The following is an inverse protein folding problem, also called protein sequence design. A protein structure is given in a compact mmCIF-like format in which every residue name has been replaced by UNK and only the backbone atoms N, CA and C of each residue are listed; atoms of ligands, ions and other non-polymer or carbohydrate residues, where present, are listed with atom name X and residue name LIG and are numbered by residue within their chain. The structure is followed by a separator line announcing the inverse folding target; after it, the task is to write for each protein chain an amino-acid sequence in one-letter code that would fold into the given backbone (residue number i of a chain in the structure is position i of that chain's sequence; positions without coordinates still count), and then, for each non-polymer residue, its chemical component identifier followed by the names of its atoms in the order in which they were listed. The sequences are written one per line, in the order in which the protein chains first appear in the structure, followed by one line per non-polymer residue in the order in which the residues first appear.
data_IF_533495483084
#
_entry.id   IF_533495483084
#
_cell.length_a   1.000
_cell.length_b   1.000
_cell.length_c   1.000
_cell.angle_alpha   90.00
_cell.angle_beta   90.00
_cell.angle_gamma   90.00
#
_symmetry.space_group_name_H-M   'P 1'
#
loop_
_entity.id
_entity.type
_entity.pdbx_description
1 polymer ?
#
# COMPACT_ATOMS: atom_id res chain seq x y z
N UNK A 1 19.30 6.28 11.63
CA UNK A 1 18.63 5.81 12.68
C UNK A 1 18.40 4.25 12.28
N UNK A 2 18.81 3.43 13.53
CA UNK A 2 18.35 1.94 12.73
C UNK A 2 16.80 1.40 12.81
N UNK A 3 16.73 0.93 12.17
CA UNK A 3 14.98 0.86 11.62
C UNK A 3 15.14 -0.68 12.38
N UNK A 4 14.24 -0.74 13.01
CA UNK A 4 14.00 -2.20 14.32
C UNK A 4 12.29 -2.19 13.72
N UNK A 5 11.66 -2.73 12.40
CA UNK A 5 11.03 -3.39 11.65
C UNK A 5 10.02 -4.54 13.05
N UNK A 6 9.42 -4.63 13.28
CA UNK A 6 8.30 -6.22 13.87
C UNK A 6 7.72 -5.86 12.44
N UNK A 7 7.67 -7.70 11.72
CA UNK A 7 7.05 -8.26 10.71
C UNK A 7 5.27 -7.76 11.06
N UNK A 8 4.77 -8.26 9.81
CA UNK A 8 3.52 -7.61 9.90
C UNK A 8 2.19 -7.97 10.78
N UNK A 9 3.11 -8.96 11.48
CA UNK A 9 2.48 -9.28 13.20
C UNK A 9 1.21 -8.69 14.05
N UNK A 10 1.95 -7.12 14.11
CA UNK A 10 1.17 -6.83 15.20
C UNK A 10 -0.38 -6.56 14.94
N UNK A 11 -0.99 -6.86 13.47
CA UNK A 11 -1.99 -6.80 13.03
C UNK A 11 -2.97 -7.86 13.17
N UNK A 12 -2.52 -8.86 14.01
CA UNK A 12 -3.04 -10.54 14.13
C UNK A 12 -4.01 -10.32 15.34
N UNK A 13 -3.38 -8.89 16.17
CA UNK A 13 -4.32 -8.60 17.43
C UNK A 13 -5.87 -8.39 17.19
N UNK A 14 -6.18 -7.88 16.04
CA UNK A 14 -7.61 -8.23 15.24
C UNK A 14 -8.44 -9.21 14.99
N UNK A 15 -7.16 -10.16 14.18
CA UNK A 15 -7.50 -10.94 13.44
C UNK A 15 -8.67 -12.05 14.19
N UNK A 16 -8.64 -12.38 15.33
CA UNK A 16 -9.15 -14.09 16.33
C UNK A 16 -10.18 -13.66 17.01
N UNK A 17 -10.46 -12.39 17.44
CA UNK A 17 -11.33 -11.98 18.93
C UNK A 17 -12.88 -11.41 18.04
N UNK A 18 -12.83 -11.29 16.79
CA UNK A 18 -14.49 -11.29 16.19
C UNK A 18 -14.67 -12.64 15.57
N UNK A 19 -13.56 -13.99 14.56
CA UNK A 19 -14.46 -14.38 13.96
C UNK A 19 -14.96 -15.81 14.03
N UNK A 20 -14.81 -16.02 15.51
CA UNK A 20 -15.34 -17.32 16.71
C UNK A 20 -16.66 -16.89 17.53
N UNK A 21 -16.67 -16.18 17.95
CA UNK A 21 -17.62 -15.71 19.28
C UNK A 21 -19.00 -14.69 18.48
N UNK A 22 -19.94 -15.93 17.83
CA UNK A 22 -21.24 -16.18 17.50
C UNK A 22 -21.57 -16.18 16.67
N UNK A 23 -21.48 -17.32 15.70
CA UNK A 23 -22.01 -18.77 15.13
C UNK A 23 -22.63 -19.46 16.31
N UNK A 24 -23.90 -18.78 16.25
CA UNK A 24 -25.20 -19.37 16.83
C UNK A 24 -26.36 -18.92 17.79
N UNK A 25 -27.17 -17.92 17.40
CA UNK A 25 -28.41 -18.05 18.39
C UNK A 25 -29.64 -18.12 17.80
N UNK A 26 -30.43 -19.52 17.83
CA UNK A 26 -31.89 -20.04 18.03
C UNK A 26 -32.90 -19.11 16.73
N UNK A 27 -33.05 -20.34 16.00
CA UNK A 27 -34.40 -19.85 15.66
C UNK A 27 -35.33 -21.11 15.88
N UNK A 28 -36.39 -20.52 16.52
CA UNK A 28 -37.84 -21.22 16.44
C UNK A 28 -39.20 -20.89 17.07
N UNK A 29 -40.06 -20.20 16.39
CA UNK A 29 -41.47 -19.48 16.97
C UNK A 29 -42.31 -20.64 17.74
N UNK A 30 -43.01 -19.81 18.27
CA UNK A 30 -44.57 -19.81 18.07
C UNK A 30 -45.88 -19.43 19.59
N UNK A 31 -46.98 -18.49 19.75
CA UNK A 31 -47.47 -18.64 19.34
C UNK A 31 -48.33 -16.76 19.30
N UNK A 32 -48.90 -16.23 18.47
CA UNK A 32 -50.21 -15.62 18.46
C UNK A 32 -50.20 -14.12 19.60
N UNK A 33 -50.94 -13.40 18.71
CA UNK A 33 -52.42 -12.50 18.40
C UNK A 33 -52.95 -11.67 17.76
N UNK A 34 -54.23 -11.42 17.57
CA UNK A 34 -54.02 -10.28 16.32
C UNK A 34 -54.37 -9.05 16.99
N UNK A 35 -53.85 -7.87 16.52
CA UNK A 35 -55.12 -6.53 16.43
C UNK A 35 -54.59 -5.48 15.18
N UNK A 36 -55.75 -5.23 14.08
CA UNK A 36 -55.57 -4.19 13.56
C UNK A 36 -55.42 -2.41 14.16
N UNK A 37 -54.85 -1.73 13.33
CA UNK A 37 -55.29 -0.21 12.87
C UNK A 37 -54.77 0.63 11.68
N UNK A 38 -54.69 0.88 10.68
CA UNK A 38 -54.73 2.13 9.90
C UNK A 38 -53.29 2.88 9.94
N UNK A 39 -53.08 2.65 8.43
CA UNK A 39 -52.31 4.14 7.83
C UNK A 39 -52.02 5.49 9.19
N UNK A 40 -50.58 5.41 8.33
CA UNK A 40 -49.60 7.05 8.05
C UNK A 40 -48.98 6.65 6.77
N UNK A 41 -48.60 7.62 5.75
CA UNK A 41 -47.54 7.57 5.03
C UNK A 41 -46.73 8.60 5.24
N UNK A 42 -45.82 7.88 6.05
CA UNK A 42 -44.53 9.13 5.83
C UNK A 42 -43.07 8.15 4.72
N UNK A 43 -42.89 9.30 3.79
CA UNK A 43 -41.74 9.38 3.15
C UNK A 43 -40.67 9.18 3.93
N UNK A 44 -40.12 7.75 4.70
CA UNK A 44 -39.23 7.77 5.52
C UNK A 44 -37.75 8.03 3.93
N UNK A 45 -36.96 8.75 3.98
CA UNK A 45 -35.67 8.80 3.01
C UNK A 45 -34.90 7.82 3.61
N UNK A 46 -34.80 7.04 2.36
CA UNK A 46 -33.83 5.55 2.41
C UNK A 46 -32.81 6.33 3.31
N UNK A 47 -32.57 6.27 4.47
CA UNK A 47 -31.00 6.00 5.31
C UNK A 47 -30.26 4.58 4.74
N UNK A 48 -29.90 4.16 3.82
CA UNK A 48 -28.68 3.51 3.33
C UNK A 48 -28.50 2.91 4.36
N UNK A 49 -28.83 1.93 5.40
CA UNK A 49 -28.53 0.94 6.24
C UNK A 49 -27.25 0.14 5.44
N UNK A 50 -25.97 0.80 5.30
CA UNK A 50 -24.59 0.35 5.11
C UNK A 50 -24.60 -1.25 5.49
N UNK A 51 -24.30 -2.04 4.51
CA UNK A 51 -24.26 -3.36 4.28
C UNK A 51 -22.96 -3.83 5.38
N UNK A 52 -23.78 -4.79 6.04
CA UNK A 52 -22.66 -5.32 7.34
C UNK A 52 -21.56 -5.70 6.58
N UNK A 53 -20.46 -4.50 6.62
CA UNK A 53 -19.67 -5.16 6.36
C UNK A 53 -18.68 -3.56 6.31
N UNK A 54 -19.14 -2.34 5.29
CA UNK A 54 -18.20 -1.05 5.19
C UNK A 54 -18.17 0.35 6.14
N UNK A 55 -16.92 0.32 6.61
CA UNK A 55 -17.15 1.79 7.72
C UNK A 55 -16.75 2.48 6.64
N UNK A 56 -17.23 3.68 7.74
CA UNK A 56 -16.78 5.03 7.07
C UNK A 56 -15.42 5.45 6.90
N UNK A 57 -14.82 4.85 7.53
CA UNK A 57 -13.66 4.92 7.60
C UNK A 57 -12.68 4.07 6.50
N UNK A 58 -12.87 3.22 5.93
CA UNK A 58 -12.66 2.58 4.53
C UNK A 58 -13.23 3.03 3.45
N UNK A 59 -14.85 4.05 3.87
CA UNK A 59 -15.10 5.03 2.20
C UNK A 59 -14.00 5.73 2.50
N UNK A 60 -13.87 6.91 3.45
CA UNK A 60 -12.94 8.04 3.72
C UNK A 60 -11.48 7.34 3.18
N UNK A 61 -11.01 6.25 3.69
CA UNK A 61 -9.46 5.96 2.81
C UNK A 61 -9.76 5.56 1.12
N UNK A 62 -10.38 5.63 0.56
CA UNK A 62 -11.09 5.25 -0.80
C UNK A 62 -10.80 6.59 -1.15
N UNK A 63 -12.01 7.65 -0.61
CA UNK A 63 -12.25 8.94 -1.16
C UNK A 63 -11.20 9.69 -1.34
N UNK A 64 -9.67 9.63 0.06
CA UNK A 64 -8.62 9.81 0.32
C UNK A 64 -7.34 9.35 -0.98
N UNK A 65 -7.68 8.48 -1.54
CA UNK A 65 -6.83 7.72 -2.20
C UNK A 65 -7.14 8.76 -3.99
N UNK A 66 -8.63 8.12 -3.67
CA UNK A 66 -9.12 8.73 -5.07
C UNK A 66 -8.31 10.49 -5.44
N UNK A 67 -8.94 11.41 -4.28
CA UNK A 67 -8.53 12.51 -4.30
C UNK A 67 -6.93 12.40 -4.80
N UNK A 68 -6.45 12.01 -3.79
CA UNK A 68 -4.66 11.83 -4.62
C UNK A 68 -4.36 11.39 -5.91
N UNK A 69 -5.39 10.91 -6.54
CA UNK A 69 -5.53 9.90 -8.15
C UNK A 69 -5.23 11.12 -8.76
N UNK A 70 -6.99 11.86 -8.93
CA UNK A 70 -7.33 12.90 -9.35
C UNK A 70 -6.07 14.19 -9.64
N UNK A 71 -5.69 14.46 -8.13
CA UNK A 71 -4.22 15.30 -8.59
C UNK A 71 -3.92 15.00 -9.05
N UNK A 72 -2.94 13.96 -8.89
CA UNK A 72 -1.65 13.73 -9.69
C UNK A 72 -2.32 13.34 -10.86
N UNK A 73 -2.99 13.03 -11.36
CA UNK A 73 -3.41 12.44 -13.26
C UNK A 73 -4.04 14.02 -13.77
N UNK A 74 -4.19 14.73 -13.02
CA UNK A 74 -4.45 16.39 -13.35
C UNK A 74 -3.51 17.11 -14.12
N UNK A 75 -1.85 16.77 -13.16
CA UNK A 75 -0.80 16.95 -13.68
C UNK A 75 -0.32 16.37 -14.20
N UNK A 76 0.09 15.06 -14.16
CA UNK A 76 0.42 14.07 -15.13
C UNK A 76 -0.74 12.99 -15.58
N UNK A 77 -1.16 12.90 -16.37
CA UNK A 77 -1.91 11.67 -16.96
C UNK A 77 -1.27 10.39 -17.15
N UNK A 78 -0.27 9.88 -17.34
CA UNK A 78 0.30 8.68 -16.96
C UNK A 78 0.88 8.06 -15.46
N UNK A 79 0.74 9.25 -14.47
CA UNK A 79 0.84 8.69 -13.09
C UNK A 79 0.78 7.78 -12.68
N UNK A 80 1.38 6.96 -12.21
CA UNK A 80 0.53 5.46 -11.18
C UNK A 80 0.39 5.78 -9.78
N UNK A 81 -0.92 5.46 -9.73
CA UNK A 81 -1.17 5.58 -7.81
C UNK A 81 -1.22 3.57 -7.82
N UNK A 82 -0.73 3.16 -6.48
CA UNK A 82 -0.14 2.21 -6.14
C UNK A 82 -0.61 1.84 -4.71
N UNK A 83 -1.67 1.71 -3.93
CA UNK A 83 -1.88 1.36 -2.57
C UNK A 83 -0.96 0.11 -2.11
N UNK A 84 -0.32 0.07 -1.02
CA UNK A 84 -0.23 -1.04 -0.28
C UNK A 84 -0.85 -1.29 0.35
N UNK A 85 -1.15 -2.85 0.76
CA UNK A 85 -1.80 -3.50 1.59
C UNK A 85 -3.04 -2.88 1.57
N UNK A 86 -4.30 -3.22 2.64
CA UNK A 86 -5.37 -2.36 3.05
C UNK A 86 -6.30 -2.59 1.68
N UNK A 87 -6.00 -3.92 1.07
CA UNK A 87 -7.16 -5.03 0.04
C UNK A 87 -8.19 -4.57 0.41
N UNK A 88 -8.89 -4.70 1.34
CA UNK A 88 -10.28 -4.43 1.56
C UNK A 88 -10.97 -4.02 0.74
N UNK A 89 -10.23 -2.67 0.73
CA UNK A 89 -10.85 -1.44 -0.26
C UNK A 89 -11.10 -1.71 -1.62
N UNK A 90 -10.80 -2.31 -2.28
CA UNK A 90 -11.12 -2.96 -3.96
C UNK A 90 -12.86 -3.18 -3.76
N UNK A 91 -13.13 -3.53 -2.42
CA UNK A 91 -14.33 -4.30 -2.54
C UNK A 91 -15.65 -3.82 -1.83
N UNK A 92 -16.40 -3.28 -2.24
CA UNK A 92 -17.96 -2.13 -1.75
C UNK A 92 -18.05 -2.23 -0.30
N UNK A 93 -17.96 -3.67 0.71
CA UNK A 93 -18.47 -3.55 2.11
C UNK A 93 -17.04 -4.16 2.46
N UNK A 94 -16.05 -3.73 2.06
CA UNK A 94 -14.11 -3.88 2.83
C UNK A 94 -14.11 -5.44 3.34
N UNK A 95 -14.43 -6.75 2.38
CA UNK A 95 -14.28 -7.96 2.80
C UNK A 95 -14.24 -8.39 0.98
N UNK A 96 -13.72 -9.88 1.01
CA UNK A 96 -14.39 -10.62 -0.57
C UNK A 96 -15.48 -10.80 -0.65
N UNK A 97 -16.48 -10.75 -0.04
CA UNK A 97 -17.73 -10.96 -0.69
C UNK A 97 -18.31 -9.57 -1.00
N UNK A 98 -17.80 -8.89 -1.09
CA UNK A 98 -18.47 -7.61 -1.54
C UNK A 98 -18.36 -7.31 -3.24
N UNK A 99 -18.99 -6.38 -3.74
CA UNK A 99 -19.09 -6.25 -5.44
C UNK A 99 -17.46 -5.19 -4.96
N UNK A 100 -16.99 -5.41 -6.51
CA UNK A 100 -15.94 -4.46 -7.12
C UNK A 100 -16.23 -3.07 -6.64
N UNK A 101 -15.14 -2.48 -5.95
CA UNK A 101 -15.64 -0.67 -5.70
C UNK A 101 -15.19 -0.16 -7.05
N UNK A 102 -15.72 0.06 -8.16
CA UNK A 102 -15.59 0.81 -9.45
C UNK A 102 -14.78 1.76 -9.36
N UNK A 103 -14.96 2.65 -8.41
CA UNK A 103 -14.72 4.39 -8.36
C UNK A 103 -13.56 4.08 -7.93
N UNK A 104 -13.20 3.37 -6.95
CA UNK A 104 -11.50 3.42 -5.91
C UNK A 104 -11.18 2.38 -7.17
N UNK A 105 -11.08 1.31 -7.72
CA UNK A 105 -10.79 0.63 -8.63
C UNK A 105 -9.86 1.06 -9.90
N UNK A 106 -10.86 2.16 -10.56
CA UNK A 106 -10.37 2.86 -11.59
C UNK A 106 -9.57 4.16 -11.47
N UNK A 107 -9.08 4.28 -9.50
CA UNK A 107 -8.49 5.36 -9.44
C UNK A 107 -6.91 4.71 -9.37
N UNK A 108 -6.49 3.72 -8.87
CA UNK A 108 -5.56 2.90 -8.67
C UNK A 108 -5.13 2.44 -10.46
N UNK A 109 -3.72 1.79 -10.40
CA UNK A 109 -3.42 0.85 -11.56
C UNK A 109 -2.58 0.16 -11.26
N UNK A 110 -2.19 -0.38 -9.84
CA UNK A 110 -1.90 -1.40 -8.74
C UNK A 110 -2.03 -1.39 -7.91
N UNK A 111 -2.33 -2.46 -7.79
CA UNK A 111 -2.07 -3.15 -5.44
C UNK A 111 -0.31 -3.26 -5.30
N UNK A 112 -0.34 -2.70 -4.58
CA UNK A 112 1.14 -3.71 -3.69
C UNK A 112 0.52 -4.25 -2.69
N UNK A 113 1.01 -5.76 -2.31
CA UNK A 113 0.42 -6.37 -1.01
C UNK A 113 1.72 -7.00 -0.79
N UNK A 114 2.33 -7.01 0.40
CA UNK A 114 3.41 -7.43 1.56
C UNK A 114 2.92 -8.67 1.99
N UNK A 115 3.99 -9.78 2.09
CA UNK A 115 3.76 -11.21 2.98
C UNK A 115 2.26 -12.22 2.57
N UNK A 116 2.29 -12.21 0.91
CA UNK A 116 1.26 -13.24 0.79
C UNK A 116 1.77 -14.57 1.16
N UNK A 117 2.63 -14.80 0.60
CA UNK A 117 3.61 -16.39 0.27
C UNK A 117 4.15 -16.63 1.61
N UNK A 118 5.38 -15.37 2.16
CA UNK A 118 5.95 -15.76 3.22
C UNK A 118 6.26 -13.99 3.78
N UNK A 119 6.40 -14.18 4.97
CA UNK A 119 7.10 -12.66 5.78
C UNK A 119 5.75 -12.16 6.76
N UNK A 120 4.43 -13.05 7.06
CA UNK A 120 3.11 -12.70 7.45
C UNK A 120 3.39 -12.14 9.10
N UNK A 121 3.95 -13.68 9.55
CA UNK A 121 4.76 -13.82 11.22
C UNK A 121 5.73 -13.68 11.56
N UNK A 122 6.45 -13.85 10.10
CA UNK A 122 8.01 -13.97 10.57
C UNK A 122 8.77 -14.01 9.17
N UNK A 123 9.82 -13.26 8.83
CA UNK A 123 10.41 -13.38 8.03
C UNK A 123 11.04 -14.75 7.32
N UNK A 124 10.89 -15.20 6.18
CA UNK A 124 11.09 -16.40 5.65
C UNK A 124 10.39 -17.75 6.23
N UNK A 125 8.98 -17.15 6.59
CA UNK A 125 8.21 -18.24 7.16
C UNK A 125 7.02 -18.20 6.22
N UNK A 126 6.15 -19.14 5.86
CA UNK A 126 5.23 -19.25 4.61
C UNK A 126 4.33 -18.47 5.70
N UNK A 127 3.41 -17.72 4.64
CA UNK A 127 2.12 -17.07 5.63
C UNK A 127 0.81 -17.98 5.72
N UNK A 128 0.17 -17.91 6.98
CA UNK A 128 -0.79 -18.80 6.75
C UNK A 128 -1.73 -18.81 5.77
N UNK A 129 -2.36 -20.35 5.39
CA UNK A 129 -2.91 -20.54 4.47
C UNK A 129 -4.35 -20.03 4.29
N UNK A 130 -4.86 -19.91 5.52
CA UNK A 130 -6.01 -18.93 5.26
C UNK A 130 -5.80 -17.62 5.02
N UNK A 131 -4.90 -16.10 5.61
CA UNK A 131 -4.68 -15.54 5.46
C UNK A 131 -4.41 -15.41 4.08
N UNK A 132 -3.21 -16.15 3.64
CA UNK A 132 -3.32 -16.39 1.94
C UNK A 132 -4.49 -16.47 0.99
N UNK A 133 -5.50 -17.19 1.72
CA UNK A 133 -6.70 -17.50 0.50
C UNK A 133 -7.20 -16.50 0.45
N UNK A 134 -7.89 -15.25 2.04
CA UNK A 134 -8.40 -14.14 1.86
C UNK A 134 -7.92 -13.60 1.35
N UNK A 135 -6.40 -12.91 1.72
CA UNK A 135 -6.04 -11.68 0.35
C UNK A 135 -6.02 -12.36 -1.05
N UNK A 136 -5.80 -13.27 -1.41
CA UNK A 136 -5.65 -13.76 -2.80
C UNK A 136 -7.22 -13.31 -3.52
N UNK A 137 -8.27 -13.65 -2.68
CA UNK A 137 -9.54 -13.70 -3.32
C UNK A 137 -10.05 -12.09 -3.56
N UNK A 138 -9.14 -11.17 -2.57
CA UNK A 138 -9.51 -9.67 -2.86
C UNK A 138 -8.25 -9.23 -3.78
N UNK A 139 -7.25 -9.77 -4.10
CA UNK A 139 -6.35 -9.48 -5.23
C UNK A 139 -6.68 -9.28 -6.32
N UNK A 140 -7.47 -10.74 -6.66
CA UNK A 140 -8.42 -11.08 -7.78
C UNK A 140 -9.32 -10.24 -8.14
N UNK A 141 -10.11 -9.46 -7.04
CA UNK A 141 -11.11 -8.20 -7.58
C UNK A 141 -9.87 -6.98 -8.44
N UNK A 142 -9.01 -7.14 -7.56
CA UNK A 142 -8.43 -5.84 -8.18
C UNK A 142 -7.54 -6.29 -9.97
N UNK A 143 -7.31 -7.10 -9.92
CA UNK A 143 -6.63 -7.91 -10.69
C UNK A 143 -7.62 -7.83 -12.06
N UNK A 144 -8.92 -8.05 -11.57
CA UNK A 144 -9.56 -8.93 -12.79
C UNK A 144 -10.12 -7.39 -12.92
N UNK A 145 -10.10 -6.14 -12.17
CA UNK A 145 -10.75 -4.74 -12.81
C UNK A 145 -9.22 -4.44 -13.88
N UNK A 146 -8.11 -5.14 -13.79
CA UNK A 146 -7.25 -4.49 -15.04
C UNK A 146 -5.92 -3.68 -13.87
N UNK A 147 -5.78 -4.03 -12.77
CA UNK A 147 -4.92 -3.45 -12.16
C UNK A 147 -3.64 -4.42 -12.48
N UNK A 148 -2.40 -4.14 -12.32
CA UNK A 148 -0.94 -4.62 -11.63
C UNK A 148 -1.19 -5.01 -10.22
N UNK A 149 -0.93 -6.17 -10.08
CA UNK A 149 -0.45 -6.67 -8.56
C UNK A 149 0.92 -7.04 -8.45
N UNK A 150 1.45 -6.30 -7.65
CA UNK A 150 2.88 -6.07 -7.04
C UNK A 150 3.23 -6.86 -5.55
N UNK A 151 3.78 -7.90 -5.65
CA UNK A 151 3.72 -8.63 -4.18
C UNK A 151 5.62 -9.14 -3.73
N UNK A 152 5.45 -8.26 -2.31
CA UNK A 152 6.63 -8.28 -1.90
C UNK A 152 6.61 -9.39 -0.37
N UNK A 153 7.61 -10.36 -1.01
CA UNK A 153 7.60 -11.55 0.19
C UNK A 153 8.77 -11.54 0.64
N UNK A 154 8.87 -11.47 2.29
CA UNK A 154 10.20 -11.56 2.88
C UNK A 154 10.59 -12.91 3.07
N UNK A 155 11.39 -13.20 2.10
CA UNK A 155 12.06 -14.88 1.84
C UNK A 155 13.49 -14.95 1.74
N UNK A 156 14.44 -15.44 3.12
CA UNK A 156 15.97 -15.59 2.37
C UNK A 156 16.67 -16.58 2.40
N UNK A 157 15.91 -17.92 2.44
CA UNK A 157 15.89 -19.19 2.20
C UNK A 157 15.93 -19.29 0.76
N UNK A 158 16.99 -19.92 -0.14
CA UNK A 158 17.28 -19.91 -1.16
C UNK A 158 15.81 -20.59 -2.06
N UNK A 159 14.80 -21.56 -1.25
CA UNK A 159 13.99 -22.56 -2.14
C UNK A 159 12.99 -21.87 -1.74
N UNK A 160 13.03 -20.62 -0.29
CA UNK A 160 11.59 -19.73 -0.65
C UNK A 160 11.35 -18.91 -1.13
N UNK A 161 12.66 -18.35 -1.46
CA UNK A 161 12.56 -16.96 -2.40
C UNK A 161 12.11 -17.94 -4.42
N UNK A 162 13.01 -19.37 -4.62
CA UNK A 162 12.34 -19.94 -5.22
C UNK A 162 10.96 -20.24 -5.68
N UNK A 163 10.37 -20.49 -4.62
CA UNK A 163 8.86 -21.26 -4.57
C UNK A 163 8.02 -19.39 -4.23
N UNK A 164 8.36 -18.09 -3.06
CA UNK A 164 7.35 -17.14 -3.54
C UNK A 164 7.48 -16.93 -5.12
N UNK A 165 8.73 -16.51 -6.04
CA UNK A 165 8.34 -16.37 -7.53
C UNK A 165 7.64 -17.33 -8.13
N UNK A 166 7.68 -18.54 -8.22
CA UNK A 166 6.88 -19.62 -8.90
C UNK A 166 5.55 -19.12 -8.18
N UNK A 167 4.79 -19.02 -6.95
CA UNK A 167 3.56 -19.09 -6.82
C UNK A 167 2.75 -17.55 -6.87
N UNK A 168 3.51 -16.70 -6.80
CA UNK A 168 3.18 -15.51 -7.89
C UNK A 168 3.58 -15.55 -9.39
N UNK A 169 4.08 -15.87 -10.05
CA UNK A 169 4.23 -16.14 -10.85
C UNK A 169 2.71 -16.68 -11.81
N UNK A 170 2.40 -18.22 -11.08
CA UNK A 170 1.23 -19.07 -11.04
C UNK A 170 0.37 -18.10 -10.72
N UNK A 171 0.31 -17.45 -10.11
CA UNK A 171 -0.98 -16.56 -10.00
C UNK A 171 -1.29 -14.90 -10.63
N UNK A 172 -0.45 -14.98 -11.24
CA UNK A 172 -0.28 -13.84 -12.61
C UNK A 172 0.17 -12.65 -12.04
N UNK A 173 0.88 -12.73 -10.75
CA UNK A 173 1.33 -11.56 -10.03
C UNK A 173 2.68 -11.17 -10.55
N UNK A 174 3.11 -10.05 -9.81
CA UNK A 174 4.77 -9.37 -10.41
C UNK A 174 5.22 -9.56 -9.19
N UNK A 175 6.53 -10.01 -8.51
CA UNK A 175 6.77 -9.96 -7.40
C UNK A 175 8.10 -10.14 -7.77
N UNK A 176 8.80 -9.41 -5.67
CA UNK A 176 10.07 -9.42 -5.17
C UNK A 176 9.98 -9.77 -3.99
N UNK A 177 11.28 -10.86 -4.23
CA UNK A 177 11.62 -11.68 -2.78
C UNK A 177 12.55 -10.61 -2.15
N UNK A 178 12.06 -9.91 -0.78
CA UNK A 178 12.85 -9.46 -0.64
C UNK A 178 13.53 -10.15 0.82
N UNK A 179 14.98 -10.17 0.79
CA UNK A 179 16.08 -10.95 1.76
C UNK A 179 16.21 -10.30 3.25
N UNK A 180 15.63 -9.40 3.04
CA UNK A 180 15.20 -8.39 4.48
C UNK A 180 14.72 -7.31 4.60
N UNK A 181 13.36 -7.45 5.35
CA UNK A 181 12.57 -6.43 5.93
C UNK A 181 13.14 -5.08 5.98
N UNK A 182 14.37 -4.47 6.52
CA UNK A 182 14.52 -3.12 6.25
C UNK A 182 14.59 -2.49 4.69
N UNK A 183 14.51 -3.22 3.87
CA UNK A 183 14.48 -2.58 2.69
C UNK A 183 15.97 -1.86 1.72
N UNK A 184 16.93 -2.03 2.32
CA UNK A 184 17.84 -1.29 2.87
C UNK A 184 19.35 -1.89 1.56
N UNK A 185 18.90 -3.17 1.08
CA UNK A 185 19.83 -4.01 0.22
C UNK A 185 19.09 -4.06 -1.42
N UNK A 186 20.17 -4.15 -2.17
CA UNK A 186 19.58 -4.74 -3.45
C UNK A 186 19.72 -6.41 -3.42
N UNK A 187 18.55 -7.00 -3.77
CA UNK A 187 19.29 -9.06 -3.66
C UNK A 187 20.49 -9.07 -4.58
N UNK A 188 21.17 -10.45 -4.64
CA UNK A 188 22.15 -10.80 -5.11
C UNK A 188 21.20 -12.06 -6.04
N UNK A 189 20.28 -12.52 -5.20
CA UNK A 189 19.33 -14.13 -5.59
C UNK A 189 17.91 -13.19 -6.06
N UNK A 190 17.39 -14.20 -6.75
CA UNK A 190 18.10 -15.31 -7.98
C UNK A 190 19.21 -14.41 -8.81
N UNK A 191 20.22 -15.15 -9.42
CA UNK A 191 20.85 -14.72 -10.66
C UNK A 191 20.72 -15.80 -11.86
N UNK A 192 20.29 -15.30 -13.09
CA UNK A 192 19.81 -13.86 -13.29
C UNK A 192 19.04 -13.17 -12.35
N UNK A 193 18.21 -11.92 -12.38
CA UNK A 193 17.29 -11.47 -11.59
C UNK A 193 15.76 -12.18 -12.47
N UNK A 194 15.06 -12.73 -11.31
CA UNK A 194 13.50 -12.68 -11.83
C UNK A 194 12.55 -12.21 -12.81
N UNK A 195 12.19 -13.00 -13.74
CA UNK A 195 11.80 -12.30 -14.79
C UNK A 195 12.72 -10.80 -15.75
N UNK A 196 13.99 -11.11 -15.87
CA UNK A 196 14.69 -10.08 -16.60
C UNK A 196 14.51 -9.68 -17.57
N UNK A 197 14.37 -8.51 -18.00
CA UNK A 197 14.59 -8.47 -19.67
C UNK A 197 15.13 -6.43 -19.78
N UNK A 198 15.40 -6.72 -21.17
CA UNK A 198 15.68 -5.32 -21.69
C UNK A 198 14.78 -4.09 -22.18
N UNK A 199 13.49 -4.42 -21.48
CA UNK A 199 12.21 -3.86 -22.50
C UNK A 199 12.52 -1.97 -22.07
N UNK A 200 12.02 -1.31 -22.67
CA UNK A 200 11.95 0.57 -22.57
C UNK A 200 9.88 -0.30 -21.68
N UNK A 201 9.93 0.02 -20.37
CA UNK A 201 8.77 0.12 -19.88
C UNK A 201 8.71 1.04 -20.20
N UNK A 202 7.34 1.29 -20.35
CA UNK A 202 6.60 2.39 -20.30
C UNK A 202 4.71 2.66 -19.67
N UNK A 203 4.86 1.45 -18.65
CA UNK A 203 3.13 1.48 -18.35
C UNK A 203 3.66 -0.27 -17.18
N UNK A 204 2.87 -0.48 -16.42
CA UNK A 204 2.90 -1.24 -15.34
C UNK A 204 2.85 -2.23 -15.74
N UNK A 205 1.77 -2.52 -16.76
CA UNK A 205 1.38 -3.66 -17.49
C UNK A 205 2.41 -4.42 -18.10
N UNK A 206 3.53 -3.75 -18.14
CA UNK A 206 4.77 -4.26 -19.01
C UNK A 206 5.87 -4.58 -18.36
N UNK A 207 5.87 -4.68 -16.66
CA UNK A 207 6.79 -4.91 -15.76
C UNK A 207 6.59 -6.60 -15.60
N UNK A 208 7.63 -6.58 -15.54
CA UNK A 208 8.18 -8.02 -14.86
C UNK A 208 8.70 -8.33 -13.86
N UNK A 209 8.88 -7.14 -13.37
CA UNK A 209 9.81 -8.04 -12.27
C UNK A 209 10.01 -6.24 -11.52
N UNK A 210 10.69 -6.29 -10.20
CA UNK A 210 10.54 -4.59 -9.77
C UNK A 210 11.38 -4.94 -8.38
N UNK A 211 11.98 -3.75 -7.84
CA UNK A 211 13.30 -3.67 -6.39
C UNK A 211 12.68 -2.59 -6.00
N UNK A 212 12.10 -3.07 -4.49
CA UNK A 212 11.82 -2.43 -3.21
C UNK A 212 12.50 -1.81 -2.54
N UNK A 213 12.94 -0.79 -2.75
CA UNK A 213 14.53 -0.21 -2.11
C UNK A 213 14.12 1.36 -1.40
N UNK A 214 13.30 1.52 -0.13
CA UNK A 214 12.89 2.36 0.42
C UNK A 214 13.78 3.19 1.36
N UNK A 215 14.81 2.20 2.22
CA UNK A 215 15.89 2.42 3.09
C UNK A 215 17.26 2.72 2.42
N UNK A 216 17.90 4.14 2.39
CA UNK A 216 18.67 4.18 0.69
C UNK A 216 19.76 4.04 2.62
N UNK A 217 20.04 3.96 3.71
CA UNK A 217 20.95 4.10 4.53
C UNK A 217 22.48 3.26 4.70
N UNK A 218 22.30 2.12 3.67
CA UNK A 218 23.45 1.49 3.39
C UNK A 218 24.30 1.86 1.98
N UNK A 219 23.97 2.61 1.40
CA UNK A 219 24.34 3.91 0.54
C UNK A 219 25.29 4.61 1.23
N UNK A 220 26.25 5.30 0.69
CA UNK A 220 26.95 6.90 1.70
C UNK A 220 26.73 8.28 1.03
N UNK A 221 26.34 7.79 -0.25
CA UNK A 221 25.62 9.29 -1.11
C UNK A 221 24.50 8.77 -1.96
N UNK A 222 23.35 9.65 -2.53
CA UNK A 222 22.68 9.65 -3.53
C UNK A 222 23.77 9.03 -5.30
N UNK A 223 25.04 9.39 -4.56
CA UNK A 223 25.38 9.02 -6.29
C UNK A 223 25.58 7.47 -6.43
N UNK A 224 25.69 6.91 -5.33
CA UNK A 224 26.09 5.71 -4.65
C UNK A 224 24.85 4.87 -4.58
N UNK A 225 23.92 5.21 -4.21
CA UNK A 225 22.64 4.49 -4.47
C UNK A 225 22.36 4.92 -6.14
N UNK A 226 22.24 5.47 -6.72
CA UNK A 226 22.06 5.59 -8.26
C UNK A 226 22.72 5.33 -8.81
N UNK A 227 24.06 4.80 -9.09
CA UNK A 227 24.85 3.82 -9.52
C UNK A 227 24.89 2.68 -9.38
N UNK A 228 24.24 1.98 -7.75
CA UNK A 228 24.01 0.99 -7.39
C UNK A 228 22.68 0.57 -8.66
N UNK A 229 21.79 1.08 -8.18
CA UNK A 229 20.65 0.84 -8.57
C UNK A 229 20.48 0.48 -10.46
N UNK A 230 21.13 1.57 -11.11
CA UNK A 230 21.51 1.49 -12.48
C UNK A 230 22.37 0.60 -12.84
N UNK A 231 23.04 -0.25 -12.16
CA UNK A 231 23.97 -1.70 -12.21
C UNK A 231 22.93 -2.81 -12.52
N UNK A 232 21.72 -2.57 -11.80
CA UNK A 232 20.57 -3.68 -12.02
C UNK A 232 19.77 -3.49 -13.11
N UNK A 233 18.86 -4.45 -13.54
CA UNK A 233 17.83 -4.82 -14.60
C UNK A 233 16.64 -4.51 -14.13
N UNK A 234 16.25 -4.31 -13.36
CA UNK A 234 14.47 -4.33 -12.78
C UNK A 234 13.62 -3.47 -13.37
N UNK A 235 12.63 -3.94 -14.07
CA UNK A 235 11.88 -3.08 -14.66
C UNK A 235 10.95 -1.77 -13.93
N UNK A 236 10.66 -1.80 -12.54
CA UNK A 236 9.97 -1.16 -11.70
C UNK A 236 10.77 -0.64 -10.45
N UNK A 237 11.28 0.60 -9.84
CA UNK A 237 12.50 0.68 -8.75
C UNK A 237 11.07 1.55 -7.95
N UNK A 238 10.90 0.61 -6.50
CA UNK A 238 9.82 1.78 -5.80
C UNK A 238 10.91 1.84 -4.68
N UNK A 239 11.17 3.40 -4.36
CA UNK A 239 11.84 3.87 -3.59
C UNK A 239 11.81 5.42 -2.84
N UNK A 240 11.97 5.95 -2.04
CA UNK A 240 12.17 6.99 -1.03
C UNK A 240 12.31 8.40 -2.07
N UNK A 241 11.58 9.74 -1.92
CA UNK A 241 11.92 11.13 -2.43
C UNK A 241 13.01 11.03 -2.05
N UNK A 242 12.89 10.64 -0.69
CA UNK A 242 14.16 11.65 -0.13
C UNK A 242 15.43 10.94 0.23
N UNK A 243 16.72 11.10 -0.06
CA UNK A 243 17.94 10.13 0.40
C UNK A 243 18.01 11.06 2.26
N UNK A 244 18.95 9.87 2.80
CA UNK A 244 19.63 10.02 4.40
C UNK A 244 19.41 11.04 5.08
N UNK A 245 20.02 12.03 4.50
CA UNK A 245 20.69 13.39 4.56
C UNK A 245 18.84 14.50 4.57
N UNK A 246 17.75 14.17 4.22
CA UNK A 246 16.94 14.89 4.64
C UNK A 246 16.38 15.28 2.97
N UNK A 247 17.44 15.36 2.17
CA UNK A 247 17.50 16.16 0.56
C UNK A 247 16.90 15.34 0.07
N UNK A 248 16.07 16.23 -0.95
CA UNK A 248 15.09 15.31 -2.26
C UNK A 248 16.06 15.24 -3.40
N UNK A 249 15.67 13.62 -3.60
CA UNK A 249 16.47 13.72 -5.32
C UNK A 249 15.52 14.23 -6.33
N UNK A 250 16.22 14.95 -7.00
CA UNK A 250 16.17 16.05 -8.38
C UNK A 250 15.54 15.53 -9.57
N UNK A 251 15.04 16.21 -10.40
CA UNK A 251 14.26 15.82 -12.09
C UNK A 251 15.73 14.71 -12.90
N UNK A 252 16.81 15.39 -12.56
CA UNK A 252 17.96 14.84 -13.12
C UNK A 252 18.05 13.38 -12.44
N UNK A 253 18.18 13.16 -10.80
CA UNK A 253 18.45 11.98 -10.11
C UNK A 253 17.59 11.40 -10.76
N UNK A 254 16.40 11.55 -10.91
CA UNK A 254 15.06 10.18 -10.81
C UNK A 254 15.35 10.02 -12.45
N UNK A 255 15.40 10.93 -13.42
CA UNK A 255 16.13 10.35 -14.77
C UNK A 255 17.11 9.21 -15.03
N UNK A 256 18.35 9.50 -14.33
CA UNK A 256 19.28 8.75 -14.20
C UNK A 256 18.98 7.25 -13.99
N UNK A 257 18.20 7.40 -12.75
CA UNK A 257 17.45 5.96 -12.02
C UNK A 257 16.97 4.90 -13.39
N UNK A 258 15.65 5.90 -13.92
CA UNK A 258 15.14 5.09 -15.07
C UNK A 258 15.84 3.86 -15.73
N UNK A 259 17.13 4.40 -15.49
CA UNK A 259 17.94 3.54 -16.72
C UNK A 259 18.59 2.32 -16.25
N UNK A 260 18.32 1.03 -16.72
CA UNK A 260 18.77 0.04 -16.56
C UNK A 260 20.25 -0.31 -17.12
N UNK A 261 20.75 -1.72 -16.50
CA UNK A 261 22.71 -1.54 -16.99
C UNK A 261 22.33 -2.20 -18.40
N UNK A 262 21.54 -3.10 -18.68
CA UNK A 262 20.94 -3.72 -20.18
C UNK A 262 20.64 -3.09 -21.19
N UNK A 263 20.59 -1.46 -20.78
CA UNK A 263 20.18 -0.30 -21.44
C UNK A 263 18.58 -0.17 -22.25
N UNK A 264 18.18 -1.31 -21.45
CA UNK A 264 16.71 -0.75 -21.02
C UNK A 264 15.80 0.15 -20.37
N UNK A 265 14.70 0.66 -20.01
CA UNK A 265 14.09 1.67 -19.02
C UNK A 265 13.11 0.97 -18.08
N UNK A 266 13.24 1.25 -16.86
CA UNK A 266 12.38 1.25 -15.93
C UNK A 266 11.33 2.29 -15.38
N UNK A 267 10.42 2.59 -14.50
CA UNK A 267 9.24 3.21 -13.75
C UNK A 267 10.08 3.52 -12.66
N UNK A 268 9.77 4.80 -11.83
CA UNK A 268 10.27 4.70 -10.68
C UNK A 268 9.64 5.31 -9.87
N UNK A 269 8.90 4.87 -8.66
CA UNK A 269 7.97 4.90 -8.27
C UNK A 269 7.92 5.65 -6.85
N UNK A 270 7.88 6.66 -6.11
CA UNK A 270 8.13 7.03 -4.62
C UNK A 270 7.30 6.43 -4.01
N UNK A 271 7.54 5.85 -2.73
CA UNK A 271 7.14 5.69 -1.34
C UNK A 271 6.77 6.58 -0.41
N UNK A 272 5.53 7.15 -0.50
CA UNK A 272 4.59 8.16 0.44
C UNK A 272 3.86 7.22 1.07
N UNK A 273 3.80 7.21 2.56
CA UNK A 273 3.02 7.14 3.71
C UNK A 273 1.84 8.57 3.65
N UNK A 274 0.41 8.14 3.84
CA UNK A 274 -0.53 8.49 3.41
C UNK A 274 -1.68 8.41 4.91
N UNK A 275 -0.89 7.21 5.74
CA UNK A 275 -1.81 7.02 7.11
C UNK A 275 -0.93 7.37 8.14
N UNK A 276 0.39 7.73 8.15
CA UNK A 276 1.21 8.18 8.95
C UNK A 276 1.94 9.56 8.85
N UNK A 277 2.07 10.04 10.21
CA UNK A 277 3.02 10.98 10.15
C UNK A 277 4.58 10.42 10.44
N UNK A 278 5.28 11.60 9.81
CA UNK A 278 6.76 11.24 10.11
C UNK A 278 7.86 12.57 10.55
N UNK A 279 8.20 12.13 11.62
CA UNK A 279 9.35 13.35 11.87
C UNK A 279 10.16 13.67 11.85
N UNK A 280 10.66 13.10 10.65
CA UNK A 280 11.64 13.09 9.63
C UNK A 280 11.27 13.86 8.58
N UNK A 281 10.13 14.04 8.23
CA UNK A 281 9.91 14.25 7.08
C UNK A 281 9.95 16.44 6.99
N UNK A 282 10.26 16.56 6.00
CA UNK A 282 9.98 17.99 6.04
C UNK A 282 8.69 18.63 6.49
N UNK A 283 7.74 18.39 6.14
CA UNK A 283 6.20 18.60 7.14
C UNK A 283 6.59 18.79 8.51
N UNK A 284 7.19 17.94 8.93
CA UNK A 284 7.10 17.71 10.58
C UNK A 284 7.54 19.41 10.78
N UNK A 285 6.37 19.90 11.78
CA UNK A 285 6.75 20.89 12.97
C UNK A 285 7.29 20.76 14.29
N UNK A 286 8.42 21.34 14.31
CA UNK A 286 8.96 21.70 15.90
C UNK A 286 8.10 21.40 17.58
N UNK A 287 6.62 22.48 16.81
CA UNK A 287 5.48 22.40 18.12
C UNK A 287 5.17 21.12 17.81
N UNK A 288 4.93 20.40 17.14
CA UNK A 288 4.49 18.95 17.19
C UNK A 288 4.86 18.01 18.27
N UNK A 289 6.27 18.42 18.40
CA UNK A 289 7.03 17.55 19.48
C UNK A 289 6.47 17.94 20.85
N UNK A 290 5.52 18.33 21.14
CA UNK A 290 5.01 18.82 22.98
C UNK A 290 3.47 18.92 22.65
N UNK A 291 2.80 19.23 21.12
CA UNK A 291 1.32 20.14 20.69
C UNK A 291 0.86 19.16 19.70
N UNK A 292 0.43 18.54 19.56
CA UNK A 292 0.09 17.42 19.12
C UNK A 292 -1.07 17.88 17.43
N UNK A 293 -1.15 18.27 16.51
CA UNK A 293 -2.30 19.14 15.90
C UNK A 293 -3.76 17.73 16.08
N UNK A 294 -4.75 18.32 15.90
CA UNK A 294 -6.44 17.21 16.28
C UNK A 294 -6.24 16.05 15.65
N UNK A 295 -5.64 16.14 14.48
CA UNK A 295 -5.52 15.05 13.31
C UNK A 295 -4.64 14.24 13.46
N UNK A 296 -3.33 14.03 14.91
CA UNK A 296 -2.30 13.63 14.88
C UNK A 296 -3.01 12.65 16.26
N UNK A 297 -2.62 11.27 16.11
CA UNK A 297 -2.49 10.73 17.16
C UNK A 297 -1.51 10.08 17.75
N UNK A 298 -1.42 8.63 17.82
CA UNK A 298 -0.53 7.98 19.25
C UNK A 298 1.05 7.48 17.93
N UNK A 299 2.20 7.85 18.62
CA UNK A 299 3.23 7.07 18.04
C UNK A 299 2.87 6.02 17.92
N UNK A 300 3.70 5.50 16.27
CA UNK A 300 3.12 3.92 16.46
C UNK A 300 4.29 3.36 17.29
N UNK A 301 4.03 2.08 18.13
CA UNK A 301 5.15 1.82 19.02
C UNK A 301 6.19 1.16 18.00
N UNK A 302 6.16 0.44 17.04
CA UNK A 302 6.63 -0.44 15.69
C UNK A 302 7.22 -0.06 15.21
N UNK A 303 7.06 1.60 15.20
CA UNK A 303 8.24 1.99 14.44
C UNK A 303 7.95 3.57 14.74
N UNK A 304 9.37 3.96 16.11
CA UNK A 304 9.35 5.37 16.31
C UNK A 304 9.48 6.05 15.62
N UNK A 305 9.35 7.20 15.69
CA UNK A 305 8.86 8.29 14.77
C UNK A 305 7.75 8.60 13.48
N UNK A 306 7.48 7.90 13.69
CA UNK A 306 5.37 7.92 12.93
C UNK A 306 4.53 7.29 14.14
N UNK A 307 3.62 8.14 13.31
CA UNK A 307 2.86 9.23 14.39
C UNK A 307 1.20 8.43 13.67
N UNK A 308 0.40 7.51 14.06
CA UNK A 308 -1.33 7.40 13.50
C UNK A 308 -1.59 8.70 13.14
N UNK A 309 -2.41 9.62 12.29
CA UNK A 309 -3.40 10.11 11.50
C UNK A 309 -4.76 9.79 11.54
N UNK A 310 -5.53 11.02 12.08
CA UNK A 310 -6.51 10.84 11.33
C UNK A 310 -6.81 11.07 9.29
N UNK A 311 -6.21 10.42 8.86
CA UNK A 311 -6.64 10.51 7.40
C UNK A 311 -7.20 11.63 6.43
N UNK A 312 -8.84 11.38 7.30
CA UNK A 312 -9.52 11.60 6.67
C UNK A 312 -9.49 13.43 6.51
N UNK A 313 -9.30 14.10 7.74
CA UNK A 313 -8.70 15.17 7.98
C UNK A 313 -7.94 16.55 7.14
N UNK A 314 -8.91 17.63 6.80
CA UNK A 314 -8.22 18.16 5.94
C UNK A 314 -7.06 18.80 5.81
N UNK A 315 -6.54 19.06 7.51
CA UNK A 315 -4.77 19.78 7.17
C UNK A 315 -4.06 18.83 6.82
N UNK A 316 -4.41 17.22 7.19
CA UNK A 316 -3.25 16.30 6.81
C UNK A 316 -3.42 16.08 5.50
N UNK A 317 -4.64 16.31 4.79
CA UNK A 317 -4.79 16.19 3.43
C UNK A 317 -3.86 16.97 2.36
N UNK A 318 -4.32 18.14 3.26
CA UNK A 318 -3.29 19.53 2.75
C UNK A 318 -1.78 19.13 2.79
N UNK A 319 -1.04 18.44 3.46
CA UNK A 319 0.45 18.01 3.45
C UNK A 319 0.45 17.17 2.49
N UNK A 320 -0.17 16.23 2.23
CA UNK A 320 -0.41 15.27 1.39
C UNK A 320 -0.29 15.95 -0.39
N UNK A 321 -1.49 16.38 -0.14
CA UNK A 321 -1.95 16.51 -1.73
C UNK A 321 -2.51 18.11 -2.05
N UNK A 322 -2.48 18.19 -3.25
CA UNK A 322 -3.97 20.07 -3.29
C UNK A 322 -3.10 20.93 -3.24
N UNK A 323 -1.74 21.54 -3.69
CA UNK A 323 -1.25 22.79 -3.31
C UNK A 323 0.43 22.57 -3.76
N UNK A 324 1.21 23.90 -4.13
CA UNK A 324 2.46 23.33 -4.41
C UNK A 324 3.49 23.13 -3.43
N UNK A 325 3.07 23.14 -2.21
CA UNK A 325 3.79 22.72 -1.35
C UNK A 325 3.99 21.54 -0.66
N UNK A 326 2.70 20.85 -1.46
CA UNK A 326 2.51 19.05 -0.71
C UNK A 326 3.16 17.71 -1.19
N UNK A 327 3.02 17.08 -0.61
CA UNK A 327 4.64 15.72 -0.19
C UNK A 327 3.93 15.46 -2.16
N UNK A 328 2.85 14.91 -2.65
CA UNK A 328 2.76 14.90 -3.47
C UNK A 328 3.17 15.94 -5.09
N UNK A 329 2.97 16.87 -4.96
CA UNK A 329 3.51 17.65 -5.93
C UNK A 329 5.04 18.09 -5.35
N UNK A 330 5.73 17.63 -5.05
CA UNK A 330 7.31 17.26 -4.72
C UNK A 330 7.88 15.95 -5.44
N UNK A 331 6.97 15.33 -5.11
CA UNK A 331 7.42 14.10 -5.41
C UNK A 331 6.60 14.14 -7.33
N UNK A 332 5.68 14.22 -8.20
CA UNK A 332 5.60 14.93 -9.21
C UNK A 332 6.81 15.96 -10.21
N UNK A 333 6.89 17.07 -9.25
CA UNK A 333 8.79 17.97 -9.38
C UNK A 333 9.67 16.99 -9.67
N UNK A 334 9.69 16.02 -9.23
CA UNK A 334 11.03 15.49 -9.18
C UNK A 334 11.46 14.38 -10.20
N UNK A 335 10.14 14.41 -11.41
CA UNK A 335 9.92 13.45 -12.77
C UNK A 335 9.97 11.89 -11.75
N UNK A 336 9.09 11.92 -11.31
CA UNK A 336 8.38 10.36 -10.33
C UNK A 336 7.43 9.76 -11.55
N UNK A 337 7.29 8.51 -11.77
CA UNK A 337 6.37 7.68 -13.08
C UNK A 337 5.23 7.50 -12.11
N UNK A 338 4.99 7.40 -10.73
CA UNK A 338 3.93 7.52 -9.91
C UNK A 338 4.46 7.51 -8.56
N UNK A 339 3.34 7.07 -7.57
CA UNK A 339 3.74 7.09 -5.75
C UNK A 339 3.07 5.63 -5.31
N UNK A 340 3.76 5.14 -4.61
CA UNK A 340 3.42 3.65 -3.66
C UNK A 340 3.16 4.21 -2.71
N UNK A 341 1.89 4.22 -2.26
CA UNK A 341 1.03 4.62 -0.85
C UNK A 341 0.79 3.68 0.29
N UNK A 342 1.54 4.02 1.07
CA UNK A 342 1.65 3.30 2.37
C UNK A 342 0.76 3.52 3.80
N UNK A 343 0.40 3.01 4.54
CA UNK A 343 -0.64 2.84 5.81
C UNK A 343 -2.03 3.01 4.78
N UNK A 344 -2.01 2.64 3.69
CA UNK A 344 -3.72 2.31 3.50
C UNK A 344 -4.83 1.72 4.56
N UNK A 345 -4.14 0.32 4.89
CA UNK A 345 -4.70 0.04 6.40
C UNK A 345 -5.06 0.68 7.56
N UNK A 346 -4.55 2.52 7.65
CA UNK A 346 -4.74 3.30 8.46
C UNK A 346 -5.95 2.95 9.36
N UNK A 347 -7.25 2.97 8.06
CA UNK A 347 -8.90 2.25 8.49
C UNK A 347 -8.97 1.37 9.51
N UNK A 348 -8.25 0.44 9.68
CA UNK A 348 -7.94 -0.48 10.97
C UNK A 348 -7.97 -0.19 12.37
N UNK A 349 -7.05 0.63 12.45
CA UNK A 349 -7.23 1.55 13.74
C UNK A 349 -8.44 2.49 14.07
N UNK A 350 -9.34 2.94 13.68
CA UNK A 350 -10.64 3.37 13.76
C UNK A 350 -11.52 2.67 13.78
N UNK A 351 -11.96 1.59 12.95
CA UNK A 351 -12.96 1.12 13.23
C UNK A 351 -13.47 0.10 14.27
#
# INVERSE_FOLDING_TARGET
MKRHQPSAQTRSSFHKVFLQTNKALLITLMFGCMATTSFVSCKDDEEDKGTVGDTEFKQKMRDFVISISQYAKAANPTFNIIPQNGIELVSTNGDNSGAPHTAYLNAIDANGQEDLWYGYDNDDQATPSDVRTYLKELLDISKNAGNTILVTDYCSTTSNIEDSYLQNSNAGYVSFAATQRELNVIPTVPNPIHGENNAVVTSLSQVKNFLYLINPADFPTKTDFINAVKATNYDLLIMDLFFTDGTAFTEAEVAQLKSKANGGKRLVISYMSIGEAENYRYYWQAAWNTTKPPWMDAENPDWPGNFKVKYWDPEWQHIIFGNDQSYLKKILTAGFDGVYLDIIDAFEVYE
#
